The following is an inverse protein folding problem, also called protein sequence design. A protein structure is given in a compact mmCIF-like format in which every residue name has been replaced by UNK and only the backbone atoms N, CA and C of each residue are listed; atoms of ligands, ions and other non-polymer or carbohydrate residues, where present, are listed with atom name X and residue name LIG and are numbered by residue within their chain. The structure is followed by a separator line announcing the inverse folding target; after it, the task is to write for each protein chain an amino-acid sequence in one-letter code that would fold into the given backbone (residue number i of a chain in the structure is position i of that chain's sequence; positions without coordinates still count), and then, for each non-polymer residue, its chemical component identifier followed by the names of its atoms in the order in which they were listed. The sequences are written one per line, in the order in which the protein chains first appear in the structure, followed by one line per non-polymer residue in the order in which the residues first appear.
data_IF_529711841622
#
_entry.id   IF_529711841622
#
_cell.length_a   1.000
_cell.length_b   1.000
_cell.length_c   1.000
_cell.angle_alpha   90.00
_cell.angle_beta   90.00
_cell.angle_gamma   90.00
#
_symmetry.space_group_name_H-M   'P 1'
#
loop_
_entity.id
_entity.type
_entity.pdbx_description
1 polymer ?
#
# COMPACT_ATOMS: atom_id res chain seq x y z
N UNK A 1 12.00 1.49 -6.89
CA UNK A 1 10.89 1.14 -6.78
C UNK A 1 9.96 1.77 -5.81
N UNK A 2 8.49 1.99 -5.57
CA UNK A 2 7.84 2.45 -4.66
C UNK A 2 6.19 1.68 -4.70
N UNK A 3 6.01 1.30 -3.79
CA UNK A 3 4.37 0.78 -4.07
C UNK A 3 3.74 0.71 -2.87
N UNK A 4 3.95 2.29 -1.72
CA UNK A 4 3.34 2.81 -1.36
C UNK A 4 3.49 4.23 -1.41
N UNK A 5 2.45 5.55 -2.19
CA UNK A 5 3.05 6.90 -2.05
C UNK A 5 1.88 7.85 -2.17
N UNK A 6 2.13 8.60 -1.47
CA UNK A 6 1.14 9.82 -1.69
C UNK A 6 1.43 11.12 -2.09
N UNK A 7 2.03 10.87 -3.59
CA UNK A 7 3.04 11.85 -4.36
C UNK A 7 2.20 13.04 -4.21
N UNK A 8 0.88 12.85 -4.48
CA UNK A 8 -0.32 13.64 -4.84
C UNK A 8 -0.22 14.89 -3.55
N UNK A 9 0.28 14.26 -2.51
CA UNK A 9 0.18 15.00 -1.20
C UNK A 9 1.20 16.02 -0.77
N UNK A 10 2.75 16.27 -1.34
CA UNK A 10 3.72 17.14 -1.50
C UNK A 10 3.46 17.89 -1.79
N UNK A 11 3.63 19.77 -1.45
CA UNK A 11 3.59 20.67 -1.62
C UNK A 11 3.97 21.11 -3.09
N UNK A 12 4.99 20.69 -3.63
CA UNK A 12 5.59 20.73 -4.95
C UNK A 12 5.26 19.04 -5.55
N UNK A 13 3.99 18.66 -5.35
CA UNK A 13 3.48 17.43 -6.40
C UNK A 13 4.03 17.13 -7.95
N UNK A 14 3.48 18.03 -8.09
CA UNK A 14 4.32 18.35 -9.69
C UNK A 14 6.01 17.69 -10.17
N UNK A 15 6.65 18.44 -9.08
CA UNK A 15 8.26 18.10 -9.08
C UNK A 15 8.39 16.88 -8.75
N UNK A 16 8.10 16.79 -7.36
CA UNK A 16 8.09 15.38 -7.14
C UNK A 16 7.76 13.97 -7.91
N UNK A 17 6.61 14.64 -9.09
CA UNK A 17 6.34 13.34 -9.93
C UNK A 17 6.98 13.57 -11.40
N UNK A 18 7.55 14.54 -11.30
CA UNK A 18 8.65 14.54 -12.54
C UNK A 18 10.13 13.30 -12.19
N UNK A 19 10.51 13.69 -11.12
CA UNK A 19 11.81 13.39 -10.66
C UNK A 19 11.53 11.76 -10.52
N UNK A 20 10.07 11.82 -9.63
CA UNK A 20 9.58 10.35 -9.37
C UNK A 20 9.74 9.39 -10.49
N UNK A 21 9.12 9.92 -12.27
CA UNK A 21 9.46 8.90 -13.23
C UNK A 21 11.18 9.12 -13.94
N UNK A 22 11.95 9.75 -13.27
CA UNK A 22 13.29 9.89 -13.45
C UNK A 22 14.15 8.64 -12.77
N UNK A 23 13.83 8.94 -11.53
CA UNK A 23 14.70 8.33 -10.18
C UNK A 23 13.95 6.90 -9.87
N UNK A 24 12.92 6.67 -10.15
CA UNK A 24 12.18 5.15 -10.01
C UNK A 24 11.34 4.58 -11.08
N UNK A 25 12.06 3.10 -11.24
CA UNK A 25 11.43 2.28 -12.14
C UNK A 25 9.66 1.96 -11.69
N UNK A 26 8.88 2.37 -10.83
CA UNK A 26 8.03 2.07 -10.62
C UNK A 26 7.40 2.94 -9.40
N UNK A 27 6.49 3.80 -9.60
CA UNK A 27 5.66 4.13 -8.18
C UNK A 27 4.34 3.69 -8.41
N UNK A 28 3.72 3.11 -7.31
CA UNK A 28 2.14 3.37 -6.33
C UNK A 28 1.76 4.06 -5.90
N UNK A 29 1.35 5.01 -6.90
CA UNK A 29 0.48 6.53 -6.03
C UNK A 29 -1.16 6.10 -5.61
N UNK A 30 -0.97 6.04 -4.66
CA UNK A 30 -2.32 5.46 -3.53
C UNK A 30 -2.80 6.97 -3.08
N UNK A 31 -4.40 7.16 -3.23
CA UNK A 31 -4.75 8.29 -2.90
C UNK A 31 -5.53 8.39 -2.07
N UNK A 32 -6.10 8.89 -0.62
CA UNK A 32 -6.81 9.00 0.09
C UNK A 32 -8.45 9.37 -0.55
N UNK A 33 -8.61 9.70 -1.18
CA UNK A 33 -10.36 9.78 -1.04
C UNK A 33 -10.46 10.05 -2.58
N UNK A 34 -12.14 9.25 -3.36
CA UNK A 34 -11.95 9.10 -4.79
C UNK A 34 -12.36 10.28 -5.40
N UNK A 35 -12.44 11.46 -4.72
CA UNK A 35 -12.68 12.78 -5.36
C UNK A 35 -11.06 13.50 -5.56
N UNK A 36 -9.89 12.92 -4.54
CA UNK A 36 -8.13 13.56 -4.54
C UNK A 36 -7.76 12.18 -5.65
N UNK A 37 -8.14 11.11 -5.91
CA UNK A 37 -7.88 10.17 -7.15
C UNK A 37 -8.43 10.92 -8.30
N UNK A 38 -9.89 11.32 -8.22
CA UNK A 38 -10.19 12.31 -9.87
C UNK A 38 -9.34 13.39 -10.06
N UNK A 39 -9.18 14.42 -9.12
CA UNK A 39 -8.16 15.56 -9.40
C UNK A 39 -6.75 15.36 -9.38
N UNK A 40 -6.19 14.43 -9.24
CA UNK A 40 -4.45 13.78 -9.21
C UNK A 40 -4.32 13.13 -10.62
N UNK A 41 -5.32 12.03 -11.07
CA UNK A 41 -5.72 11.32 -12.53
C UNK A 41 -5.41 12.85 -13.44
N UNK A 42 -6.46 13.90 -13.38
CA UNK A 42 -6.13 15.12 -14.05
C UNK A 42 -4.64 15.96 -14.15
N UNK A 43 -3.96 15.86 -13.02
CA UNK A 43 -2.90 16.77 -12.79
C UNK A 43 -1.82 15.76 -13.32
N UNK A 44 -1.51 14.79 -12.75
CA UNK A 44 -0.32 13.83 -12.61
C UNK A 44 -0.56 12.86 -13.59
N UNK A 45 -0.19 12.56 -14.75
CA UNK A 45 -0.53 11.36 -15.81
C UNK A 45 -0.53 9.65 -15.24
N UNK A 46 -1.45 8.76 -15.69
CA UNK A 46 -0.72 7.99 -15.38
C UNK A 46 0.61 7.25 -16.38
N UNK A 47 1.40 6.19 -16.25
CA UNK A 47 2.58 6.44 -16.81
C UNK A 47 2.97 4.82 -16.83
N UNK A 48 3.64 4.28 -17.68
CA UNK A 48 4.23 2.70 -17.48
C UNK A 48 5.17 2.76 -16.03
N UNK A 49 5.67 3.70 -15.70
CA UNK A 49 6.42 3.74 -14.33
C UNK A 49 5.76 4.34 -13.69
N UNK A 50 4.62 4.49 -13.79
CA UNK A 50 3.75 5.19 -12.38
C UNK A 50 1.87 5.01 -12.66
N UNK A 51 1.67 4.45 -11.58
CA UNK A 51 0.17 3.55 -11.49
C UNK A 51 -0.40 4.96 -10.62
N UNK A 52 -1.82 5.04 -10.48
CA UNK A 52 -2.74 6.07 -9.53
C UNK A 52 -3.75 4.96 -9.51
N UNK A 53 -4.33 4.96 -8.28
CA UNK A 53 -5.08 3.99 -7.64
C UNK A 53 -6.45 4.91 -6.96
N UNK A 54 -7.65 4.71 -7.27
CA UNK A 54 -8.60 5.22 -6.56
C UNK A 54 -8.38 4.32 -4.67
N UNK A 55 -8.51 5.04 -3.62
CA UNK A 55 -9.04 4.67 -2.38
C UNK A 55 -9.66 5.66 -1.31
N UNK A 56 -10.04 5.48 -0.45
CA UNK A 56 -10.73 5.70 0.78
C UNK A 56 -10.03 5.50 1.79
N UNK A 57 -9.02 6.36 2.29
CA UNK A 57 -8.40 5.98 3.50
C UNK A 57 -9.58 5.76 5.11
N UNK A 58 -8.76 5.04 5.77
CA UNK A 58 -9.69 5.31 6.99
C UNK A 58 -9.95 6.13 7.99
N UNK A 59 -8.84 6.56 7.83
CA UNK A 59 -8.27 8.09 8.42
C UNK A 59 -9.52 9.12 8.45
N UNK A 60 -10.08 9.40 7.01
CA UNK A 60 -11.20 10.32 6.65
C UNK A 60 -12.11 10.12 6.54
N UNK A 61 -12.40 8.30 6.90
CA UNK A 61 -13.90 8.04 6.82
C UNK A 61 -15.03 8.64 7.28
N UNK A 62 -15.02 9.16 8.07
CA UNK A 62 -16.47 10.23 8.93
C UNK A 62 -16.27 11.63 8.10
N UNK A 63 -15.54 11.84 7.37
CA UNK A 63 -15.42 13.19 6.48
C UNK A 63 -15.72 12.65 5.29
N UNK A 64 -15.70 11.67 4.40
CA UNK A 64 -15.49 11.06 2.64
C UNK A 64 -16.58 9.83 2.86
N UNK A 65 -17.22 9.29 4.19
CA UNK A 65 -17.81 8.37 3.49
C UNK A 65 -19.12 8.53 2.86
N UNK A 66 -19.04 9.68 2.37
CA UNK A 66 -20.42 9.85 1.10
C UNK A 66 -19.90 9.56 -0.33
N UNK A 67 -18.62 9.51 -0.06
CA UNK A 67 -17.57 9.07 -1.54
C UNK A 67 -17.42 7.92 -1.88
N UNK A 68 -18.60 7.05 -1.10
CA UNK A 68 -18.23 5.73 -1.30
C UNK A 68 -18.90 4.86 -2.82
N UNK A 69 -19.58 5.25 -2.97
CA UNK A 69 -20.29 4.94 -4.53
C UNK A 69 -19.19 5.60 -5.83
N UNK A 70 -19.02 6.49 -5.16
CA UNK A 70 -18.19 6.88 -6.09
C UNK A 70 -16.47 5.94 -6.06
N UNK A 71 -16.09 5.91 -5.06
CA UNK A 71 -14.85 4.70 -5.42
C UNK A 71 -15.47 3.59 -5.91
N UNK A 72 -16.58 2.68 -5.36
CA UNK A 72 -17.22 1.61 -6.07
C UNK A 72 -16.92 1.64 -7.57
N UNK A 73 -17.52 2.66 -8.09
CA UNK A 73 -17.56 2.97 -9.65
C UNK A 73 -15.75 2.78 -10.43
N UNK A 74 -15.45 3.66 -9.27
CA UNK A 74 -13.76 3.91 -9.87
C UNK A 74 -12.98 2.48 -9.84
N UNK A 75 -13.38 1.65 -9.07
CA UNK A 75 -12.51 0.06 -8.89
C UNK A 75 -12.95 -0.42 -10.28
N UNK A 76 -14.29 -0.15 -10.64
CA UNK A 76 -14.59 -0.84 -11.74
C UNK A 76 -13.62 -0.72 -13.20
N UNK A 77 -13.10 0.28 -13.18
CA UNK A 77 -12.18 0.45 -14.63
C UNK A 77 -10.54 0.27 -14.04
N UNK A 78 -10.44 0.22 -12.79
CA UNK A 78 -8.61 0.20 -12.46
C UNK A 78 -8.52 -0.73 -11.84
N UNK A 79 -6.91 -1.08 -11.70
CA UNK A 79 -6.66 -2.79 -11.54
C UNK A 79 -5.95 -2.93 -10.04
N UNK A 80 -5.72 -1.94 -9.77
CA UNK A 80 -5.02 -1.27 -8.76
C UNK A 80 -6.39 -0.85 -7.64
N UNK A 81 -6.21 -0.54 -5.83
CA UNK A 81 -7.59 0.10 -5.08
C UNK A 81 -6.02 0.48 -4.03
N UNK A 82 -6.54 1.44 -3.74
CA UNK A 82 -5.41 1.87 -2.50
C UNK A 82 -5.30 3.63 -2.50
N UNK A 83 -5.22 3.75 -1.15
CA UNK A 83 -5.32 3.56 0.33
C UNK A 83 -6.53 3.17 0.56
N UNK A 84 -7.08 2.06 1.50
CA UNK A 84 -8.03 0.92 1.61
C UNK A 84 -8.14 0.50 2.98
N UNK A 85 -8.43 0.02 3.92
CA UNK A 85 -8.09 -0.40 5.16
C UNK A 85 -9.27 -0.11 6.40
N UNK A 86 -8.19 -0.50 7.10
CA UNK A 86 -8.93 -0.29 8.71
C UNK A 86 -7.87 0.62 9.95
N UNK A 87 -8.29 1.61 10.58
CA UNK A 87 -7.38 2.06 11.60
C UNK A 87 -7.99 1.75 13.16
N UNK A 88 -7.09 0.99 13.83
CA UNK A 88 -8.05 1.26 15.56
C UNK A 88 -7.44 1.43 16.60
N UNK A 89 -6.74 2.57 15.89
CA UNK A 89 -6.38 3.48 17.01
C UNK A 89 -7.02 4.46 17.64
N UNK A 90 -6.44 4.50 18.51
CA UNK A 90 -8.00 5.39 19.71
C UNK A 90 -8.50 6.48 19.10
N UNK A 91 -7.77 7.16 18.23
CA UNK A 91 -7.88 8.69 17.45
C UNK A 91 -9.24 8.16 16.69
N UNK A 92 -9.12 7.05 16.08
CA UNK A 92 -10.39 6.44 14.80
C UNK A 92 -11.17 5.92 15.35
N UNK A 93 -11.42 5.32 16.33
CA UNK A 93 -11.95 4.18 17.41
C UNK A 93 -13.37 4.40 16.94
N UNK A 94 -14.12 5.34 17.13
CA UNK A 94 -15.29 5.68 17.26
C UNK A 94 -16.05 5.97 15.67
N UNK A 95 -15.11 5.68 14.56
CA UNK A 95 -15.62 5.39 13.17
C UNK A 95 -15.74 3.89 13.01
N UNK A 96 -14.96 3.15 13.83
CA UNK A 96 -14.37 1.51 13.52
C UNK A 96 -15.37 0.68 12.63
N UNK A 97 -16.73 0.66 12.73
CA UNK A 97 -18.02 0.30 12.18
C UNK A 97 -18.05 0.91 10.56
N UNK A 98 -17.96 2.27 10.93
CA UNK A 98 -17.79 2.77 9.33
C UNK A 98 -16.75 2.59 8.37
N UNK A 99 -15.67 2.41 8.64
CA UNK A 99 -14.17 1.79 8.28
C UNK A 99 -14.76 0.58 8.21
N UNK A 100 -15.20 -0.46 8.27
CA UNK A 100 -15.68 -1.84 8.52
C UNK A 100 -16.57 -1.87 7.35
N UNK A 101 -17.75 -1.10 7.13
CA UNK A 101 -18.35 -1.27 6.38
C UNK A 101 -17.97 -0.65 4.58
N UNK A 102 -17.74 0.25 4.76
CA UNK A 102 -15.86 1.06 3.64
C UNK A 102 -15.19 -0.33 3.09
N UNK A 103 -14.70 -0.74 3.95
CA UNK A 103 -13.50 -1.75 3.63
C UNK A 103 -14.25 -3.03 3.60
N UNK A 104 -15.62 -3.48 3.78
CA UNK A 104 -16.49 -4.55 3.03
C UNK A 104 -16.48 -4.43 1.55
N UNK A 105 -17.51 -3.29 1.55
CA UNK A 105 -18.14 -3.15 0.34
C UNK A 105 -17.12 -2.88 -0.43
N UNK A 106 -16.19 -2.83 -0.16
CA UNK A 106 -14.70 -2.62 -1.31
C UNK A 106 -14.23 -3.65 -1.49
N UNK A 107 -14.11 -4.69 -0.91
CA UNK A 107 -13.22 -6.29 -0.74
C UNK A 107 -14.33 -6.80 -1.59
N UNK A 108 -15.48 -6.41 -1.40
CA UNK A 108 -16.74 -7.31 -2.09
C UNK A 108 -17.16 -6.92 -3.59
N UNK A 109 -16.91 -5.64 -4.10
CA UNK A 109 -16.52 -5.05 -5.24
C UNK A 109 -15.60 -5.77 -6.02
N UNK A 110 -14.21 -5.87 -5.35
CA UNK A 110 -13.07 -6.22 -6.02
C UNK A 110 -13.14 -8.06 -6.58
N UNK A 111 -14.03 -8.45 -5.31
CA UNK A 111 -14.19 -10.14 -5.38
C UNK A 111 -15.29 -9.90 -7.00
N UNK A 112 -16.26 -9.51 -7.13
CA UNK A 112 -17.33 -9.47 -7.89
C UNK A 112 -17.08 -9.04 -9.19
N UNK A 113 -15.44 -8.20 -9.72
CA UNK A 113 -14.73 -7.93 -10.32
C UNK A 113 -13.66 -8.85 -10.66
N UNK A 114 -13.76 -9.91 -10.22
CA UNK A 114 -12.71 -10.99 -10.53
C UNK A 114 -11.23 -10.63 -10.13
N UNK A 115 -11.25 -9.51 -9.06
CA UNK A 115 -9.80 -9.74 -8.29
C UNK A 115 -9.37 -8.09 -8.79
N UNK A 116 -8.21 -7.58 -7.51
CA UNK A 116 -7.94 -5.93 -7.55
C UNK A 116 -6.64 -6.78 -6.75
N UNK A 117 -5.42 -5.82 -7.12
CA UNK A 117 -4.44 -5.52 -6.13
C UNK A 117 -4.94 -4.27 -5.13
N UNK A 118 -5.13 -4.07 -4.09
CA UNK A 118 -5.17 -3.61 -2.94
C UNK A 118 -3.92 -3.14 -2.04
N UNK A 119 -3.89 -1.67 -1.83
CA UNK A 119 -2.87 -1.48 -0.85
C UNK A 119 -3.60 -1.11 0.12
N UNK A 120 -3.27 -1.97 1.37
CA UNK A 120 -4.04 -1.73 2.75
C UNK A 120 -3.56 -1.60 4.18
N UNK A 121 -3.96 -0.23 4.20
CA UNK A 121 -4.14 -0.04 5.93
C UNK A 121 -4.74 -1.05 7.10
N UNK A 122 -3.93 -1.14 7.37
CA UNK A 122 -4.20 -2.19 9.03
C UNK A 122 -3.23 -2.03 10.40
N UNK A 123 -3.21 -0.95 10.28
CA UNK A 123 -3.15 -0.16 12.38
C UNK A 123 -3.67 -0.40 13.35
N UNK A 124 -3.49 -1.59 13.84
CA UNK A 124 -4.26 -1.77 15.25
C UNK A 124 -5.45 -2.59 14.62
N UNK A 125 -5.26 -2.82 13.82
CA UNK A 125 -6.71 -3.72 13.19
C UNK A 125 -6.41 -4.82 12.15
N UNK A 126 -5.40 -5.15 12.35
CA UNK A 126 -5.17 -6.72 11.29
C UNK A 126 -6.01 -7.72 11.23
N UNK A 127 -6.20 -8.30 11.99
CA UNK A 127 -7.32 -9.40 12.45
C UNK A 127 -8.56 -9.11 11.89
N UNK A 128 -9.44 -7.39 12.09
CA UNK A 128 -10.43 -7.30 11.02
C UNK A 128 -10.23 -7.32 9.36
N UNK A 129 -9.31 -6.68 9.21
CA UNK A 129 -8.50 -6.71 7.66
C UNK A 129 -8.75 -8.55 7.09
N UNK A 130 -7.75 -9.05 8.16
CA UNK A 130 -7.85 -10.68 7.66
C UNK A 130 -9.10 -11.18 7.20
N UNK A 131 -9.96 -11.06 8.69
CA UNK A 131 -11.36 -11.42 8.79
C UNK A 131 -12.24 -11.18 7.42
N UNK A 132 -12.19 -9.98 7.46
CA UNK A 132 -13.02 -9.34 6.22
C UNK A 132 -12.29 -9.79 4.61
N UNK A 133 -10.94 -10.09 4.73
CA UNK A 133 -10.43 -11.02 3.07
C UNK A 133 -10.73 -12.28 3.48
N UNK A 134 -10.79 -12.84 4.37
CA UNK A 134 -10.79 -14.01 4.65
C UNK A 134 -12.36 -14.71 3.80
N UNK A 135 -13.24 -13.77 4.56
CA UNK A 135 -14.67 -13.31 4.46
C UNK A 135 -15.16 -13.85 2.59
N UNK A 136 -14.17 -13.06 2.05
CA UNK A 136 -14.82 -12.63 0.59
C UNK A 136 -13.65 -13.08 -0.41
N UNK A 137 -12.89 -14.43 -0.64
CA UNK A 137 -12.10 -15.05 -1.47
C UNK A 137 -13.02 -14.19 -3.34
N UNK A 138 -11.45 -14.31 -3.55
CA UNK A 138 -11.43 -14.00 -5.10
C UNK A 138 -11.63 -12.49 -5.43
N UNK A 139 -10.77 -11.57 -4.01
CA UNK A 139 -10.73 -10.41 -3.99
C UNK A 139 -9.83 -9.72 -4.81
N UNK A 140 -8.62 -10.94 -4.75
CA UNK A 140 -7.21 -10.11 -5.50
C UNK A 140 -6.27 -10.20 -4.69
N UNK A 141 -5.72 -9.54 -4.57
CA UNK A 141 -3.95 -9.17 -4.11
C UNK A 141 -3.98 -8.17 -3.06
N UNK A 142 -4.12 -8.90 -1.91
CA UNK A 142 -3.83 -7.69 -0.61
C UNK A 142 -2.57 -7.49 -0.03
N UNK A 143 -2.09 -6.49 -0.07
CA UNK A 143 -0.25 -5.88 0.09
C UNK A 143 -0.95 -4.94 1.49
N UNK A 144 -0.27 -5.82 2.27
CA UNK A 144 -0.50 -5.22 3.73
C UNK A 144 0.87 -4.27 4.22
N UNK A 145 0.49 -2.45 3.74
CA UNK A 145 0.99 -1.35 4.09
C UNK A 145 1.77 -1.40 5.00
N UNK A 146 3.16 -0.78 5.53
CA UNK A 146 3.38 -0.69 6.76
C UNK A 146 2.88 -1.62 8.11
N UNK A 147 3.14 -2.90 7.79
CA UNK A 147 2.71 -4.01 9.05
C UNK A 147 2.97 -3.69 9.92
N UNK A 148 2.34 -3.51 11.59
CA UNK A 148 3.17 -3.46 12.65
C UNK A 148 2.27 -4.14 14.01
N UNK A 149 1.42 -5.28 12.90
CA UNK A 149 1.01 -5.81 14.40
C UNK A 149 1.63 -6.75 14.92
N UNK A 150 0.91 -7.60 15.42
CA UNK A 150 1.44 -8.93 16.61
C UNK A 150 2.20 -10.11 15.40
N UNK A 151 2.85 -10.93 15.61
CA UNK A 151 3.32 -11.65 14.67
C UNK A 151 2.42 -12.82 14.48
N UNK A 152 1.28 -13.07 15.16
CA UNK A 152 0.58 -14.82 14.86
C UNK A 152 -0.50 -13.67 14.05
N UNK A 153 -0.69 -12.42 13.92
CA UNK A 153 -1.66 -11.87 12.49
C UNK A 153 -0.18 -11.57 11.75
N UNK A 154 0.90 -11.40 12.12
CA UNK A 154 1.52 -11.70 10.50
C UNK A 154 1.77 -13.11 9.71
N UNK A 155 1.94 -14.22 10.65
CA UNK A 155 1.52 -15.50 10.26
C UNK A 155 0.13 -15.79 9.09
N UNK A 156 -0.67 -15.25 9.96
CA UNK A 156 -1.79 -15.74 9.35
C UNK A 156 -2.31 -14.74 7.90
N UNK A 157 -1.50 -13.43 7.81
CA UNK A 157 -1.81 -12.70 7.03
C UNK A 157 -0.47 -13.55 5.42
N UNK A 158 0.68 -14.45 5.80
CA UNK A 158 1.44 -15.29 5.59
C UNK A 158 0.77 -16.66 4.53
N UNK A 159 -0.08 -16.96 5.76
CA UNK A 159 -1.20 -18.34 5.17
C UNK A 159 -2.01 -17.95 4.21
N UNK A 160 -2.68 -16.59 4.32
CA UNK A 160 -3.05 -16.49 3.18
C UNK A 160 -3.13 -15.30 2.08
N UNK A 161 -1.90 -15.74 2.36
CA UNK A 161 -1.00 -15.31 0.68
C UNK A 161 -0.71 -13.53 0.30
N UNK A 162 -0.81 -12.93 1.79
CA UNK A 162 -0.79 -11.48 1.42
C UNK A 162 0.75 -10.92 1.12
N UNK A 163 1.04 -10.47 0.23
CA UNK A 163 2.14 -9.35 0.58
C UNK A 163 2.21 -8.06 1.40
N UNK A 164 3.58 -7.31 1.58
CA UNK A 164 3.64 -6.59 2.25
C UNK A 164 4.76 -5.66 1.68
N UNK A 165 4.72 -4.50 2.10
CA UNK A 165 5.21 -3.13 1.37
C UNK A 165 5.87 -2.83 2.70
N UNK A 166 7.39 -2.23 3.02
CA UNK A 166 8.18 -2.35 3.76
C UNK A 166 8.94 -0.99 3.54
N UNK A 167 8.77 0.07 4.42
CA UNK A 167 9.47 1.47 4.14
C UNK A 167 10.77 1.41 5.15
N UNK A 168 11.34 2.87 5.06
CA UNK A 168 12.51 2.74 5.91
C UNK A 168 12.57 3.21 7.01
N UNK A 169 10.91 4.00 7.54
CA UNK A 169 10.54 4.38 8.66
C UNK A 169 10.38 3.18 9.71
N UNK A 170 8.95 2.06 8.87
CA UNK A 170 8.87 0.78 9.66
C UNK A 170 10.08 0.02 10.41
N UNK A 171 11.45 0.22 9.51
CA UNK A 171 12.48 -0.69 10.04
C UNK A 171 13.39 0.21 10.91
N UNK A 172 12.80 1.34 11.50
CA UNK A 172 13.98 2.69 12.68
C UNK A 172 12.99 1.49 13.79
N UNK A 173 11.99 1.11 13.72
CA UNK A 173 11.24 0.11 14.82
C UNK A 173 11.55 -1.14 14.85
N UNK A 174 12.10 -1.44 16.55
CA UNK A 174 12.31 -2.91 16.81
C UNK A 174 11.35 -3.57 16.28
N UNK A 175 10.13 -3.10 16.63
CA UNK A 175 9.04 -4.21 15.94
C UNK A 175 9.26 -4.48 15.03
N UNK A 176 9.46 -3.35 13.86
CA UNK A 176 9.14 -3.30 12.59
C UNK A 176 10.22 -4.11 11.83
N UNK A 177 11.11 -4.00 12.55
CA UNK A 177 12.72 -5.02 12.22
C UNK A 177 11.89 -6.39 12.01
N UNK A 178 11.80 -7.07 13.63
CA UNK A 178 11.20 -8.87 13.64
C UNK A 178 10.51 -8.61 13.08
N UNK A 179 9.24 -7.76 12.73
CA UNK A 179 8.13 -8.27 11.70
C UNK A 179 8.94 -8.79 10.59
N UNK A 180 9.57 -7.38 10.01
CA UNK A 180 10.33 -7.82 8.63
C UNK A 180 11.36 -9.15 8.40
N UNK A 181 11.20 -9.64 9.65
CA UNK A 181 13.08 -10.47 9.44
C UNK A 181 11.69 -12.16 9.61
N UNK A 182 10.68 -11.68 9.87
CA UNK A 182 9.67 -13.12 9.65
C UNK A 182 8.64 -12.83 8.22
N UNK A 183 8.75 -11.89 7.64
CA UNK A 183 7.85 -11.66 6.31
C UNK A 183 8.44 -12.71 4.74
N UNK A 184 8.04 -13.66 4.29
CA UNK A 184 8.22 -14.02 3.23
C UNK A 184 8.78 -12.85 1.97
N UNK A 185 10.04 -13.54 1.60
CA UNK A 185 11.00 -12.39 0.74
C UNK A 185 10.55 -12.04 -0.28
N UNK A 186 9.72 -13.25 -1.07
CA UNK A 186 9.20 -13.46 -1.91
C UNK A 186 8.13 -12.65 -2.28
N UNK A 187 7.68 -12.34 -1.14
CA UNK A 187 6.14 -11.07 -1.03
C UNK A 187 6.80 -9.91 -1.03
N UNK A 188 7.89 -9.47 -0.23
CA UNK A 188 8.37 -8.45 -0.34
C UNK A 188 8.33 -6.87 -1.31
N UNK A 189 8.01 -5.98 -1.02
CA UNK A 189 8.49 -4.33 -1.70
C UNK A 189 8.54 -3.58 -1.67
N UNK A 190 9.31 -2.55 -1.92
CA UNK A 190 10.28 -1.27 -1.44
C UNK A 190 8.71 -0.54 -1.31
N UNK A 191 8.85 0.27 0.12
CA UNK A 191 7.46 1.46 0.26
C UNK A 191 8.27 3.09 0.52
N UNK A 192 7.88 3.97 0.22
CA UNK A 192 8.27 5.15 1.26
C UNK A 192 7.22 5.87 2.18
N UNK A 193 5.99 5.41 1.90
CA UNK A 193 4.74 5.83 2.49
C UNK A 193 4.97 7.72 2.78
N UNK A 194 5.59 8.48 1.36
CA UNK A 194 5.85 9.42 1.64
C UNK A 194 4.62 10.40 1.16
N UNK A 195 4.30 11.80 1.72
CA UNK A 195 5.56 12.71 2.44
C UNK A 195 4.65 12.27 3.83
N UNK A 196 3.62 11.38 3.93
CA UNK A 196 3.51 10.89 5.97
C UNK A 196 4.80 10.21 6.41
N UNK A 197 5.40 9.63 5.94
CA UNK A 197 6.55 8.44 6.82
C UNK A 197 8.03 9.59 6.61
N UNK A 198 8.13 9.75 8.20
CA UNK A 198 9.52 10.53 8.00
C UNK A 198 10.75 9.90 8.61
N UNK A 199 11.90 9.73 8.21
CA UNK A 199 13.31 9.46 8.68
C UNK A 199 14.08 11.02 9.29
N UNK A 200 14.63 11.13 10.41
CA UNK A 200 15.43 12.06 11.26
C UNK A 200 14.55 13.34 10.72
N UNK A 201 13.56 13.15 10.99
CA UNK A 201 12.09 14.17 10.84
C UNK A 201 12.44 15.16 9.54
N UNK A 202 12.70 14.85 8.37
CA UNK A 202 12.59 14.56 6.78
C UNK A 202 11.61 13.41 6.03
N UNK A 203 10.39 14.55 4.95
CA UNK A 203 9.84 13.29 4.91
C UNK A 203 10.52 12.31 3.71
N UNK A 204 10.24 11.16 3.46
CA UNK A 204 10.62 10.37 2.64
C UNK A 204 10.28 10.47 1.30
N UNK A 205 11.18 10.68 0.44
CA UNK A 205 10.78 11.01 -1.44
C UNK A 205 10.78 9.07 -2.00
N UNK A 206 9.54 9.30 -3.04
CA UNK A 206 9.64 7.84 -3.49
C UNK A 206 10.96 7.76 -3.87
N UNK A 207 11.63 7.96 -4.21
CA UNK A 207 13.32 6.90 -4.52
C UNK A 207 13.78 7.05 -3.31
N UNK A 208 13.38 7.14 -1.77
CA UNK A 208 14.24 6.96 -0.78
C UNK A 208 13.42 5.23 0.24
N UNK A 209 11.88 5.02 -1.09
CA UNK A 209 11.60 3.29 -0.78
C UNK A 209 12.87 2.46 -0.61
N UNK A 210 13.81 2.23 -1.98
CA UNK A 210 14.77 1.30 -1.75
C UNK A 210 16.30 1.56 -0.85
N UNK A 211 16.44 2.38 -0.35
CA UNK A 211 17.04 2.69 1.04
C UNK A 211 16.85 1.30 2.30
N UNK A 212 15.20 0.62 2.20
CA UNK A 212 15.48 -0.24 2.59
C UNK A 212 15.96 -1.37 2.68
N UNK A 213 16.73 -1.58 1.47
CA UNK A 213 17.97 -3.04 1.31
C UNK A 213 18.62 -3.08 1.70
N UNK A 214 19.53 -2.19 2.68
CA UNK A 214 20.86 -1.79 3.31
C UNK A 214 20.23 -2.48 4.82
N UNK A 215 19.43 -2.29 5.30
CA UNK A 215 18.36 -2.83 6.57
C UNK A 215 17.87 -4.19 6.23
N UNK A 216 16.81 -4.00 5.71
CA UNK A 216 17.20 -5.58 4.93
C UNK A 216 17.99 -6.47 4.69
N UNK A 217 19.17 -6.21 4.27
CA UNK A 217 20.32 -7.11 4.34
C UNK A 217 20.69 -7.68 5.39
N UNK A 218 20.95 -6.59 6.57
CA UNK A 218 21.32 -7.14 7.75
C UNK A 218 19.73 -8.04 9.07
N UNK A 219 19.06 -7.44 7.96
CA UNK A 219 17.72 -8.51 8.84
C UNK A 219 17.84 -9.94 8.28
N UNK A 220 17.97 -9.76 7.37
CA UNK A 220 17.58 -11.55 6.27
C UNK A 220 19.41 -12.14 6.79
N UNK A 221 19.93 -11.17 6.34
CA UNK A 221 21.75 -11.73 6.92
C UNK A 221 22.08 -12.50 5.22
N UNK A 222 22.13 -11.53 4.70
CA UNK A 222 22.10 -11.97 3.38
C UNK A 222 22.63 -10.75 2.27
N UNK A 223 23.39 -10.61 1.16
CA UNK A 223 24.15 -10.08 0.36
C UNK A 223 23.16 -8.40 0.41
N UNK A 224 23.28 -6.86 -0.04
CA UNK A 224 22.47 -6.22 -0.48
C UNK A 224 21.92 -6.50 -1.99
N UNK A 225 22.74 -6.68 -2.47
CA UNK A 225 22.49 -6.90 -3.89
C UNK A 225 21.75 -8.04 -3.97
N UNK A 226 21.75 -8.89 -3.26
CA UNK A 226 20.35 -9.84 -3.20
C UNK A 226 18.73 -9.64 -3.02
N UNK A 227 18.65 -8.48 -2.24
CA UNK A 227 17.73 -7.70 -1.57
C UNK A 227 17.70 -7.18 -2.53
N UNK A 228 18.10 -6.42 -3.29
CA UNK A 228 17.76 -5.73 -4.11
C UNK A 228 17.05 -6.03 -5.47
N UNK A 229 17.82 -7.33 -5.85
CA UNK A 229 17.36 -8.37 -6.45
C UNK A 229 16.30 -9.16 -6.53
N UNK A 230 15.65 -9.41 -5.38
CA UNK A 230 14.54 -9.52 -4.60
C UNK A 230 13.47 -9.01 -5.15
N UNK A 231 13.39 -7.93 -4.16
CA UNK A 231 12.53 -6.71 -4.25
C UNK A 231 11.90 -6.09 -5.99
N UNK A 232 13.33 -6.22 -6.36
CA UNK A 232 12.79 -5.30 -7.63
C UNK A 232 12.41 -6.78 -8.40
N UNK A 233 12.64 -8.07 -8.53
CA UNK A 233 11.97 -9.55 -9.09
C UNK A 233 10.21 -9.26 -8.96
N UNK A 234 9.94 -8.55 -7.08
CA UNK A 234 8.55 -9.02 -6.67
C UNK A 234 7.94 -8.00 -7.18
N UNK A 235 8.60 -6.55 -7.21
CA UNK A 235 8.14 -4.96 -7.35
C UNK A 235 7.74 -5.55 -9.31
N UNK A 236 8.18 -6.16 -10.27
CA UNK A 236 8.38 -5.99 -11.43
C UNK A 236 6.81 -7.20 -11.44
N UNK A 237 7.07 -8.17 -10.61
CA UNK A 237 5.40 -9.16 -10.71
C UNK A 237 4.04 -8.21 -10.04
N UNK A 238 4.35 -7.48 -9.54
CA UNK A 238 3.46 -7.09 -8.76
C UNK A 238 2.78 -5.61 -9.70
N UNK A 239 3.99 -4.93 -10.45
CA UNK A 239 3.57 -3.90 -11.29
C UNK A 239 2.52 -4.50 -12.15
N UNK A 240 3.07 -6.10 -13.06
CA UNK A 240 2.49 -6.49 -13.87
C UNK A 240 0.94 -6.76 -14.02
N UNK A 241 0.35 -6.94 -12.88
CA UNK A 241 -0.66 -7.01 -11.91
C UNK A 241 -1.62 -5.96 -11.92
N UNK A 242 -0.89 -4.68 -11.67
CA UNK A 242 -1.42 -3.69 -11.64
C UNK A 242 -1.94 -2.61 -12.73
N UNK A 243 -0.70 -3.17 -13.65
CA UNK A 243 -1.06 -2.59 -15.09
C UNK A 243 -1.28 -3.52 -16.16
N UNK A 244 -2.18 -4.49 -15.50
CA UNK A 244 -2.77 -5.53 -16.51
C UNK A 244 -2.12 -5.78 -17.52
N UNK A 245 -0.67 -5.60 -17.26
CA UNK A 245 0.43 -6.73 -18.06
C UNK A 245 0.24 -8.25 -17.57
N UNK A 246 -0.72 -9.10 -17.96
CA UNK A 246 -1.19 -10.60 -17.59
C UNK A 246 -1.51 -10.97 -18.64
N UNK A 247 -0.68 -11.89 -19.52
CA UNK A 247 -0.91 -13.45 -19.98
C UNK A 247 0.25 -13.22 -20.97
#
# INVERSE_FOLDING_TARGET
MDFHCHLDLYPDARQVYAEALQRNEFVWLVTTSPKAFAATSRVLPATQGLFISPGLHPEVADKKSGELEMLLSQIEICTGVGEVGLDGSARYSQYFDLQQHIFKSVVQRCARLGGRVLSIHSRAAAKEVLDTLEANPGFGVAVLHWFTDSPSQLRRAVESGCWFSVGPAMLETANGRKLAAAMPRDRVVPESDGPFAKVRGAPLMPWDANTVTVKLAEIWEVQQEAVLKGLRSNGLCLARLLTGGGS
#
